data_IF_654245720574
#
_entry.id   IF_654245720574
#
_cell.length_a   1.000
_cell.length_b   1.000
_cell.length_c   1.000
_cell.angle_alpha   90.00
_cell.angle_beta   90.00
_cell.angle_gamma   90.00
#
_symmetry.space_group_name_H-M   'P 1'
#
loop_
_entity.id
_entity.type
_entity.pdbx_description
1 polymer ?
#
# COMPACT_ATOMS: atom_id res chain seq x y z
N UNK A 1 -11.62 25.50 -63.45
CA UNK A 1 -10.81 24.73 -63.54
C UNK A 1 -10.40 24.48 -61.21
N UNK A 2 -11.00 23.73 -60.53
CA UNK A 2 -10.16 23.66 -59.14
C UNK A 2 -9.10 22.39 -58.99
N UNK A 3 -7.99 23.35 -58.42
CA UNK A 3 -7.36 21.99 -58.89
C UNK A 3 -6.85 21.48 -56.77
N UNK A 4 -7.59 20.21 -57.15
CA UNK A 4 -6.77 19.68 -55.30
C UNK A 4 -5.54 19.54 -55.51
N UNK A 5 -5.32 19.79 -54.08
CA UNK A 5 -3.71 19.76 -53.44
C UNK A 5 -3.99 18.70 -52.68
N UNK A 6 -3.44 17.49 -52.44
CA UNK A 6 -3.07 16.60 -51.78
C UNK A 6 -2.63 17.15 -50.25
N UNK A 7 -2.80 16.92 -49.27
CA UNK A 7 -1.82 16.73 -48.14
C UNK A 7 -0.75 15.31 -48.37
N UNK A 8 1.08 15.95 -48.17
CA UNK A 8 1.97 14.89 -48.21
C UNK A 8 1.77 14.57 -46.73
N UNK A 9 1.95 13.53 -46.13
CA UNK A 9 2.09 12.24 -44.94
C UNK A 9 3.23 12.13 -45.06
N UNK A 10 3.91 12.67 -43.85
CA UNK A 10 5.60 12.52 -43.33
C UNK A 10 5.59 11.28 -42.65
N UNK A 11 6.00 10.28 -43.06
CA UNK A 11 6.35 8.77 -42.31
C UNK A 11 7.45 9.23 -41.16
N UNK A 12 7.00 9.27 -39.77
CA UNK A 12 7.88 9.55 -39.38
C UNK A 12 8.44 7.89 -38.64
N UNK A 13 9.70 7.93 -38.87
CA UNK A 13 10.73 6.23 -38.97
C UNK A 13 10.90 6.22 -37.05
N UNK A 14 10.13 5.20 -36.82
CA UNK A 14 9.97 4.60 -35.84
C UNK A 14 12.36 3.54 -35.62
N UNK A 15 13.07 4.61 -35.31
CA UNK A 15 14.05 3.69 -35.04
C UNK A 15 14.31 2.51 -34.09
N UNK A 16 14.65 1.46 -34.09
CA UNK A 16 14.31 0.03 -32.87
C UNK A 16 15.78 0.22 -32.74
N UNK A 17 16.20 0.31 -31.36
CA UNK A 17 17.76 0.09 -31.10
C UNK A 17 17.19 -1.68 -30.23
N UNK A 18 17.94 -2.45 -30.63
CA UNK A 18 18.57 -3.58 -30.12
C UNK A 18 19.87 -3.78 -29.77
N UNK A 19 19.53 -4.61 -28.63
CA UNK A 19 20.56 -4.71 -27.26
C UNK A 19 22.52 -5.00 -28.33
N UNK A 20 23.29 -4.73 -27.63
CA UNK A 20 24.38 -5.34 -27.34
C UNK A 20 25.13 -5.30 -26.12
N UNK A 21 25.50 -6.76 -25.53
CA UNK A 21 25.41 -6.49 -23.98
C UNK A 21 27.21 -6.40 -24.04
N UNK A 22 27.42 -6.52 -22.46
CA UNK A 22 29.22 -6.97 -22.46
C UNK A 22 29.00 -7.48 -21.19
N UNK A 23 29.95 -8.97 -21.02
CA UNK A 23 30.07 -10.27 -19.65
C UNK A 23 31.04 -9.50 -18.82
N UNK A 24 30.74 -10.01 -17.74
CA UNK A 24 32.04 -10.32 -16.95
C UNK A 24 32.19 -11.60 -16.17
N UNK A 25 33.20 -12.36 -16.20
CA UNK A 25 33.16 -14.14 -15.00
C UNK A 25 32.84 -13.64 -14.01
N UNK A 26 32.01 -14.63 -13.90
CA UNK A 26 31.87 -15.13 -12.40
C UNK A 26 32.63 -16.49 -11.98
N UNK A 27 33.56 -16.29 -11.00
CA UNK A 27 34.73 -17.15 -10.69
C UNK A 27 33.82 -18.60 -10.09
N UNK A 28 34.23 -20.14 -10.94
CA UNK A 28 33.69 -21.10 -10.36
C UNK A 28 34.74 -21.42 -8.95
N UNK A 29 34.57 -21.37 -8.00
CA UNK A 29 35.26 -22.28 -6.82
C UNK A 29 34.26 -23.61 -6.34
N UNK A 30 34.74 -24.43 -6.27
CA UNK A 30 34.17 -25.74 -6.61
C UNK A 30 35.31 -26.23 -5.29
N UNK A 31 34.88 -26.92 -4.21
CA UNK A 31 35.49 -27.67 -2.92
C UNK A 31 34.80 -28.31 -1.97
N UNK A 32 33.99 -29.14 -2.40
CA UNK A 32 34.13 -30.42 -0.90
C UNK A 32 33.20 -30.78 0.16
N UNK A 33 32.35 -31.45 0.48
CA UNK A 33 31.78 -32.03 1.48
C UNK A 33 32.66 -32.17 2.76
N UNK A 34 32.03 -32.00 3.42
CA UNK A 34 31.97 -33.27 4.90
C UNK A 34 30.87 -33.56 5.69
N UNK A 35 30.61 -34.68 5.89
CA UNK A 35 29.64 -35.10 6.60
C UNK A 35 30.03 -35.33 7.90
N UNK A 36 29.53 -35.47 9.02
CA UNK A 36 29.07 -36.70 10.24
C UNK A 36 28.19 -35.76 11.02
N UNK A 37 27.22 -37.00 11.02
CA UNK A 37 26.15 -37.17 12.00
C UNK A 37 26.54 -37.88 13.01
N UNK A 38 26.10 -37.39 14.35
CA UNK A 38 26.17 -38.27 15.50
C UNK A 38 24.80 -37.96 16.62
N UNK A 39 23.87 -38.94 16.35
CA UNK A 39 22.73 -39.64 17.43
C UNK A 39 22.70 -38.89 19.22
N UNK A 40 22.12 -38.28 19.46
CA UNK A 40 21.94 -38.60 21.34
C UNK A 40 20.38 -38.47 21.57
N UNK A 41 19.70 -39.27 21.86
CA UNK A 41 18.47 -39.39 22.80
C UNK A 41 18.42 -39.51 23.99
N UNK A 42 17.30 -39.57 25.07
CA UNK A 42 16.78 -39.38 26.27
C UNK A 42 17.42 -38.63 27.22
N UNK A 43 16.79 -37.97 28.45
CA UNK A 43 15.54 -38.73 28.92
C UNK A 43 14.72 -37.42 29.95
N UNK A 44 13.49 -37.19 29.89
CA UNK A 44 12.34 -36.72 31.20
C UNK A 44 13.20 -35.09 31.94
N UNK A 45 12.39 -34.82 32.27
CA UNK A 45 11.60 -34.16 33.40
C UNK A 45 10.56 -32.78 33.13
N UNK A 46 9.35 -33.08 33.29
CA UNK A 46 8.39 -31.98 33.62
C UNK A 46 7.92 -31.22 34.67
N UNK A 47 8.00 -29.46 34.48
CA UNK A 47 7.42 -28.73 35.76
C UNK A 47 6.87 -27.92 35.40
N UNK A 48 5.56 -27.44 35.58
CA UNK A 48 4.61 -26.52 34.94
C UNK A 48 5.17 -24.95 35.26
N UNK A 49 5.22 -24.00 34.52
CA UNK A 49 6.10 -22.56 35.04
C UNK A 49 5.13 -21.74 33.96
N UNK A 50 4.51 -21.11 33.78
CA UNK A 50 4.19 -19.36 33.51
C UNK A 50 5.61 -19.31 32.00
N UNK A 51 4.97 -19.89 31.52
CA UNK A 51 6.20 -18.70 30.16
C UNK A 51 5.43 -18.41 29.69
N UNK A 52 5.58 -16.95 29.84
CA UNK A 52 5.33 -15.47 29.15
C UNK A 52 5.42 -15.93 27.82
N UNK A 53 5.48 -16.66 26.57
CA UNK A 53 5.49 -17.05 25.71
C UNK A 53 6.64 -15.89 24.36
N UNK A 54 7.27 -16.06 24.11
CA UNK A 54 8.00 -15.20 22.92
C UNK A 54 6.93 -14.30 22.45
N UNK A 55 6.91 -13.00 22.53
CA UNK A 55 6.25 -12.23 21.57
C UNK A 55 7.23 -12.18 20.31
N UNK A 56 6.43 -12.64 19.48
CA UNK A 56 7.08 -12.42 17.94
C UNK A 56 6.57 -11.19 17.45
N UNK A 57 7.61 -10.51 16.64
CA UNK A 57 7.04 -9.37 16.72
C UNK A 57 5.72 -9.24 15.54
N UNK A 58 5.11 -7.88 15.80
CA UNK A 58 3.54 -8.58 15.20
C UNK A 58 3.77 -8.27 13.64
N UNK A 59 4.42 -8.17 13.22
CA UNK A 59 4.38 -8.67 11.80
C UNK A 59 5.12 -9.42 10.91
N UNK A 60 5.91 -10.30 12.02
CA UNK A 60 6.27 -12.04 11.93
C UNK A 60 5.78 -12.61 11.14
N UNK A 61 5.36 -12.90 10.00
CA UNK A 61 4.46 -13.72 9.36
C UNK A 61 5.09 -15.33 9.66
N UNK A 62 5.62 -15.64 10.61
CA UNK A 62 5.98 -17.17 11.33
C UNK A 62 4.90 -17.38 12.50
N UNK A 63 3.68 -16.58 12.95
CA UNK A 63 2.82 -16.80 13.69
C UNK A 63 1.75 -16.33 13.04
N UNK A 64 0.35 -16.69 13.76
CA UNK A 64 -1.03 -16.05 13.57
C UNK A 64 -1.22 -15.15 15.23
N UNK A 65 -1.22 -14.28 14.75
CA UNK A 65 -1.57 -13.04 16.34
C UNK A 65 -3.08 -13.70 16.21
N UNK A 66 -3.84 -13.35 17.71
CA UNK A 66 -5.07 -13.36 17.33
C UNK A 66 -5.03 -11.23 18.21
N UNK A 67 -6.33 -10.94 17.58
CA UNK A 67 -6.78 -9.93 17.63
C UNK A 67 -8.28 -9.63 17.89
N UNK A 68 -8.43 -9.36 19.49
CA UNK A 68 -10.00 -9.25 20.07
C UNK A 68 -10.33 -8.18 19.73
N UNK A 69 -11.53 -7.29 19.14
CA UNK A 69 -11.82 -6.42 19.37
C UNK A 69 -13.49 -6.15 20.40
N UNK A 70 -13.27 -5.06 21.18
CA UNK A 70 -14.92 -5.14 22.10
C UNK A 70 -14.97 -3.35 21.75
N UNK A 71 -16.43 -3.36 21.12
CA UNK A 71 -17.30 -2.22 20.87
C UNK A 71 -18.75 -2.43 21.45
N UNK A 72 -18.85 -0.95 21.82
CA UNK A 72 -20.11 -1.22 22.59
C UNK A 72 -20.94 -1.24 21.04
N UNK A 73 -21.93 -2.17 21.36
CA UNK A 73 -23.05 -2.71 20.05
C UNK A 73 -23.70 -1.55 19.12
N UNK A 74 -24.35 -0.57 20.42
CA UNK A 74 -25.44 0.99 19.87
C UNK A 74 -24.45 1.61 19.24
N UNK A 75 -22.72 1.62 19.40
CA UNK A 75 -22.07 2.68 18.79
C UNK A 75 -21.64 2.10 17.53
N UNK A 76 -21.44 0.53 17.36
CA UNK A 76 -21.14 -0.23 16.20
C UNK A 76 -22.16 0.46 15.31
N UNK A 77 -23.18 -0.22 15.69
CA UNK A 77 -24.20 0.16 14.87
C UNK A 77 -24.60 1.42 13.93
N UNK A 78 -24.35 3.06 14.79
CA UNK A 78 -24.24 3.83 14.90
C UNK A 78 -23.24 4.21 13.68
N UNK A 79 -21.81 3.64 14.02
CA UNK A 79 -20.92 4.03 12.93
C UNK A 79 -21.14 3.30 11.60
N UNK A 80 -21.93 2.52 11.32
CA UNK A 80 -22.11 1.44 10.22
C UNK A 80 -23.79 2.34 9.75
N UNK A 81 -24.80 3.11 10.40
CA UNK A 81 -25.45 3.80 9.66
C UNK A 81 -25.00 5.24 9.24
N UNK A 82 -24.34 5.74 9.66
CA UNK A 82 -23.47 7.22 9.32
C UNK A 82 -23.01 7.20 7.92
N UNK A 83 -22.07 5.68 7.52
CA UNK A 83 -21.59 5.42 6.60
C UNK A 83 -22.26 5.37 5.70
N UNK A 84 -23.65 4.17 5.73
CA UNK A 84 -24.97 4.07 4.74
C UNK A 84 -25.58 5.22 4.42
N UNK A 85 -25.44 6.38 5.53
CA UNK A 85 -26.57 7.39 5.02
C UNK A 85 -25.78 8.35 4.45
N UNK A 86 -24.52 9.08 5.00
CA UNK A 86 -23.34 10.04 4.22
C UNK A 86 -22.45 9.34 3.10
N UNK A 87 -21.90 8.02 3.84
CA UNK A 87 -20.31 7.86 2.58
C UNK A 87 -19.46 8.04 3.92
N UNK A 88 -19.51 9.10 5.02
CA UNK A 88 -18.21 8.96 5.97
C UNK A 88 -17.99 8.13 6.98
N UNK A 89 -16.81 8.16 7.36
CA UNK A 89 -16.26 6.91 7.95
C UNK A 89 -15.50 7.48 9.31
N UNK A 90 -16.28 7.60 10.24
CA UNK A 90 -16.45 8.09 11.78
C UNK A 90 -15.32 7.11 12.42
N UNK A 91 -14.81 8.10 13.64
CA UNK A 91 -14.30 7.10 14.52
C UNK A 91 -15.01 6.63 15.45
N UNK A 92 -14.95 5.18 16.22
CA UNK A 92 -16.01 5.16 17.27
C UNK A 92 -14.17 4.63 18.64
N UNK A 93 -14.88 4.83 19.76
CA UNK A 93 -13.96 4.35 20.92
C UNK A 93 -14.05 2.59 21.36
N UNK A 94 -13.10 1.86 21.17
CA UNK A 94 -13.54 0.69 21.90
C UNK A 94 -12.28 0.22 22.51
N UNK A 95 -12.15 -1.38 22.33
CA UNK A 95 -10.79 -1.71 23.48
C UNK A 95 -10.69 -2.63 22.10
N UNK A 96 -9.10 -3.20 22.57
CA UNK A 96 -8.36 -4.34 21.53
C UNK A 96 -7.53 -4.86 22.25
N UNK A 97 -7.44 -6.23 22.36
CA UNK A 97 -6.45 -6.90 22.96
C UNK A 97 -5.68 -7.63 21.76
N UNK A 98 -4.50 -7.82 21.93
CA UNK A 98 -3.45 -8.06 20.81
C UNK A 98 -2.61 -9.61 21.54
N UNK A 99 -2.88 -10.61 21.17
CA UNK A 99 -2.30 -11.44 21.96
C UNK A 99 -2.10 -11.75 23.51
N UNK A 100 -3.22 -11.16 23.38
CA UNK A 100 -3.56 -10.85 25.52
C UNK A 100 -3.05 -9.66 26.15
N UNK A 101 -2.39 -8.68 25.42
CA UNK A 101 -1.85 -7.29 25.66
C UNK A 101 -3.16 -6.53 25.38
N UNK A 102 -3.92 -6.11 26.55
CA UNK A 102 -5.12 -5.13 26.16
C UNK A 102 -4.86 -3.61 26.18
N UNK A 103 -5.42 -2.97 25.24
CA UNK A 103 -5.53 -1.43 24.83
C UNK A 103 -6.48 -0.81 25.24
N UNK A 104 -7.14 -0.06 25.92
CA UNK A 104 -8.16 0.54 26.31
C UNK A 104 -8.08 1.72 25.49
N UNK A 105 -9.14 2.54 25.35
CA UNK A 105 -9.81 3.90 24.54
C UNK A 105 -8.66 3.61 23.12
N UNK A 106 -8.96 2.83 22.41
CA UNK A 106 -8.77 2.85 21.25
C UNK A 106 -9.67 3.43 20.11
N UNK A 107 -9.41 3.75 18.88
CA UNK A 107 -9.80 4.30 17.98
C UNK A 107 -10.32 2.87 16.71
N UNK A 108 -11.22 3.09 16.82
CA UNK A 108 -11.84 2.24 15.83
C UNK A 108 -12.70 3.18 14.40
N UNK A 109 -12.58 2.71 12.86
CA UNK A 109 -12.75 3.29 11.88
C UNK A 109 -13.02 1.91 10.79
N UNK A 110 -14.35 2.64 10.12
CA UNK A 110 -14.53 1.33 9.00
C UNK A 110 -13.55 1.85 7.56
N UNK A 111 -12.60 0.88 7.00
CA UNK A 111 -11.65 0.70 5.84
C UNK A 111 -11.92 0.62 4.65
N UNK A 112 -11.52 1.32 3.64
CA UNK A 112 -11.94 0.97 2.37
C UNK A 112 -12.97 1.30 1.57
N UNK A 113 -13.19 1.31 0.04
CA UNK A 113 -14.11 1.78 -0.41
C UNK A 113 -14.69 0.86 -0.93
N UNK A 114 -14.27 0.09 -2.23
CA UNK A 114 -15.45 -1.52 -2.61
C UNK A 114 -15.43 -2.02 -1.34
N UNK A 115 -14.77 -2.68 -0.47
CA UNK A 115 -14.79 -3.85 0.26
C UNK A 115 -15.92 -3.30 1.54
N UNK A 116 -17.11 -2.17 1.61
CA UNK A 116 -17.89 -1.66 2.48
C UNK A 116 -18.75 -1.33 1.61
N UNK A 117 -19.02 -2.01 0.00
CA UNK A 117 -20.19 -2.20 -0.69
C UNK A 117 -20.90 -3.03 -0.27
N UNK A 118 -21.98 -3.12 -0.27
CA UNK A 118 -22.82 -3.04 0.30
C UNK A 118 -23.06 -4.21 1.91
N UNK A 119 -22.38 -3.57 2.87
CA UNK A 119 -22.31 -4.20 4.12
C UNK A 119 -23.48 -3.27 4.50
N UNK A 120 -24.08 -3.90 5.54
CA UNK A 120 -25.49 -3.21 6.22
C UNK A 120 -24.96 -2.94 8.12
N UNK A 121 -25.98 -3.01 8.82
CA UNK A 121 -25.84 -2.85 10.07
C UNK A 121 -26.41 -3.92 10.48
N UNK A 122 -26.47 -5.40 9.89
CA UNK A 122 -26.76 -6.78 10.27
C UNK A 122 -25.40 -7.20 9.98
N UNK A 123 -24.17 -6.87 8.89
CA UNK A 123 -23.00 -6.98 8.45
C UNK A 123 -22.47 -7.75 10.17
N UNK A 124 -22.34 -9.41 10.09
CA UNK A 124 -20.97 -9.40 10.94
C UNK A 124 -19.67 -8.52 11.54
N UNK A 125 -19.58 -7.96 12.60
CA UNK A 125 -18.87 -7.32 13.21
C UNK A 125 -17.45 -7.69 12.71
N UNK A 126 -16.93 -9.11 12.77
CA UNK A 126 -15.75 -9.64 12.27
C UNK A 126 -15.54 -9.76 11.05
N UNK A 127 -16.40 -9.17 10.32
CA UNK A 127 -16.53 -9.20 8.85
C UNK A 127 -16.14 -8.12 8.37
N UNK A 128 -16.43 -7.11 8.85
CA UNK A 128 -16.19 -5.45 8.91
C UNK A 128 -14.76 -5.16 8.69
N UNK A 129 -13.97 -4.64 7.27
CA UNK A 129 -12.95 -4.48 7.15
C UNK A 129 -12.73 -2.73 8.19
N UNK A 130 -11.77 -2.99 9.09
CA UNK A 130 -11.53 -2.30 10.20
C UNK A 130 -10.17 -1.60 10.62
N UNK A 131 -10.36 -0.33 10.63
CA UNK A 131 -8.73 0.45 10.91
C UNK A 131 -8.73 0.46 12.29
N UNK A 132 -7.63 0.40 13.01
CA UNK A 132 -7.62 -0.08 14.46
C UNK A 132 -6.29 1.15 15.01
N UNK A 133 -7.02 1.80 15.58
CA UNK A 133 -5.50 3.21 15.99
C UNK A 133 -5.61 3.36 17.68
N UNK A 134 -4.44 2.56 18.24
CA UNK A 134 -4.38 2.17 19.78
C UNK A 134 -4.17 4.01 20.24
N UNK A 135 -3.56 4.56 19.33
CA UNK A 135 -3.48 5.62 20.33
C UNK A 135 -4.04 7.13 20.25
N UNK A 136 -5.52 6.59 19.40
CA UNK A 136 -6.19 7.72 18.68
C UNK A 136 -7.00 8.51 19.79
N UNK A 137 -7.11 8.14 21.42
CA UNK A 137 -7.57 8.77 22.11
C UNK A 137 -6.69 8.69 23.13
N UNK A 138 -5.46 7.82 23.43
CA UNK A 138 -4.53 7.72 24.49
C UNK A 138 -3.16 7.97 23.56
N UNK A 139 -2.20 9.24 23.99
CA UNK A 139 -1.03 9.55 23.83
C UNK A 139 -0.34 8.77 23.51
N UNK A 140 0.95 8.17 22.90
CA UNK A 140 1.80 7.45 22.69
C UNK A 140 1.62 5.96 22.58
N UNK A 141 0.26 5.43 23.15
CA UNK A 141 -0.11 4.10 23.12
C UNK A 141 0.11 3.37 21.73
N UNK A 142 1.39 2.07 21.83
CA UNK A 142 1.62 1.40 20.80
C UNK A 142 2.01 -0.22 20.76
N UNK A 143 2.22 -0.87 20.08
CA UNK A 143 2.34 -2.27 20.11
C UNK A 143 3.51 -2.69 19.60
N UNK A 144 4.95 -2.45 20.38
CA UNK A 144 5.95 -2.33 18.97
C UNK A 144 6.65 -1.67 18.53
N UNK A 145 5.84 -0.15 18.72
CA UNK A 145 5.93 1.05 17.53
C UNK A 145 4.69 0.75 16.91
N UNK A 146 3.74 0.09 16.71
CA UNK A 146 3.14 0.59 15.78
C UNK A 146 1.76 1.00 16.45
N UNK A 147 1.33 1.72 16.02
CA UNK A 147 -0.24 1.99 16.38
C UNK A 147 -1.62 2.47 15.68
N UNK A 148 -1.03 2.02 14.36
CA UNK A 148 -2.05 1.97 13.18
C UNK A 148 -1.92 0.99 12.52
N UNK A 149 -3.14 0.25 12.16
CA UNK A 149 -3.22 -1.29 11.72
C UNK A 149 -4.68 -1.49 10.99
N UNK A 150 -4.37 -2.02 9.76
CA UNK A 150 -5.48 -2.56 9.30
C UNK A 150 -6.60 -3.85 9.58
N UNK A 151 -7.49 -4.57 9.34
CA UNK A 151 -7.79 -5.50 9.43
C UNK A 151 -8.24 -5.44 8.33
N UNK A 152 -8.18 -6.31 7.04
CA UNK A 152 -9.03 -6.93 5.94
C UNK A 152 -10.15 -7.06 6.24
N UNK A 153 -10.96 -6.96 4.85
CA UNK A 153 -12.39 -8.07 4.71
C UNK A 153 -11.91 -9.03 3.77
N UNK A 154 -11.13 -8.82 3.41
CA UNK A 154 -10.63 -10.09 2.93
C UNK A 154 -10.89 -12.18 3.00
N UNK A 155 -10.89 -12.24 1.75
CA UNK A 155 -11.19 -13.71 1.79
C UNK A 155 -10.02 -14.63 1.64
N UNK A 156 -9.81 -16.06 2.12
CA UNK A 156 -8.36 -16.71 2.22
C UNK A 156 -7.23 -16.28 0.70
N UNK A 157 -7.90 -16.24 -0.43
CA UNK A 157 -7.52 -16.39 -1.68
C UNK A 157 -6.46 -15.17 -1.50
N UNK A 158 -7.87 -14.02 -1.33
CA UNK A 158 -7.25 -11.96 -1.85
C UNK A 158 -6.65 -11.96 -0.69
N UNK A 159 -6.15 -12.54 0.40
CA UNK A 159 -5.32 -12.25 1.56
C UNK A 159 -3.71 -12.68 1.33
N UNK A 160 -3.38 -14.12 0.80
CA UNK A 160 -2.38 -14.47 0.35
C UNK A 160 -1.90 -14.27 -0.71
N UNK A 161 -2.59 -13.41 -1.77
CA UNK A 161 -2.23 -12.48 -2.76
C UNK A 161 -1.99 -11.37 -2.47
N UNK A 162 -2.63 -10.71 -1.38
CA UNK A 162 -2.29 -9.59 -1.24
C UNK A 162 -0.39 -9.46 0.21
N UNK A 163 -0.61 -10.27 0.73
CA UNK A 163 0.31 -10.91 1.54
C UNK A 163 1.44 -10.97 0.31
N UNK A 164 1.46 -11.72 -0.53
CA UNK A 164 2.94 -12.32 -1.50
C UNK A 164 3.39 -11.29 -2.44
N UNK A 165 1.95 -10.32 -2.78
CA UNK A 165 2.67 -8.82 -3.56
C UNK A 165 3.45 -8.25 -2.46
N UNK A 166 2.95 -7.78 -1.12
CA UNK A 166 3.57 -6.94 -0.33
C UNK A 166 5.07 -7.85 -0.28
N UNK A 167 5.25 -8.72 -0.56
CA UNK A 167 6.73 -9.46 -0.08
C UNK A 167 7.08 -9.04 -0.97
N UNK A 168 6.48 -9.34 -2.59
CA UNK A 168 7.57 -9.28 -3.59
C UNK A 168 7.85 -7.79 -3.96
N UNK A 169 7.31 -6.76 -3.35
CA UNK A 169 7.18 -5.53 -3.81
C UNK A 169 8.62 -5.31 -2.11
N UNK A 170 8.66 -5.62 -1.20
CA UNK A 170 10.12 -5.64 -0.94
C UNK A 170 11.04 -6.47 -1.05
N UNK A 171 11.23 -7.24 -1.53
CA UNK A 171 11.62 -8.66 -2.30
C UNK A 171 12.64 -7.65 -3.34
N UNK A 172 11.64 -6.73 -4.10
CA UNK A 172 12.42 -6.26 -4.91
C UNK A 172 13.24 -4.67 -4.73
N UNK A 173 13.08 -4.39 -3.50
CA UNK A 173 13.95 -3.46 -3.01
C UNK A 173 13.20 -2.12 -2.71
N UNK A 174 11.62 -2.05 -2.98
CA UNK A 174 10.61 -0.76 -2.76
C UNK A 174 10.11 -1.04 -1.74
N UNK A 175 10.07 0.10 -1.07
CA UNK A 175 9.15 0.24 0.18
C UNK A 175 7.53 -0.41 0.08
N UNK A 176 7.47 -1.00 1.04
CA UNK A 176 6.39 -2.20 1.05
C UNK A 176 5.41 -1.78 2.51
N UNK A 177 4.60 -2.47 2.55
CA UNK A 177 3.69 -2.49 3.74
C UNK A 177 4.02 -3.69 4.28
N UNK A 178 4.02 -4.41 5.71
CA UNK A 178 3.65 -5.08 6.52
C UNK A 178 2.61 -6.02 6.87
N UNK A 179 2.41 -7.49 6.62
CA UNK A 179 1.45 -7.88 6.57
C UNK A 179 1.34 -8.96 7.50
N UNK A 180 0.34 -9.26 7.96
CA UNK A 180 0.16 -10.78 8.90
C UNK A 180 -0.94 -11.19 8.87
N UNK A 181 -1.27 -13.06 8.84
CA UNK A 181 -2.00 -13.42 9.34
C UNK A 181 -2.75 -13.36 10.95
N UNK A 182 -4.02 -12.90 11.21
CA UNK A 182 -5.02 -12.90 12.23
C UNK A 182 -6.22 -13.42 12.34
N UNK A 183 -6.01 -14.05 13.58
CA UNK A 183 -7.31 -14.69 14.23
C UNK A 183 -7.88 -13.39 14.86
N UNK A 184 -9.17 -12.72 14.14
CA UNK A 184 -9.92 -11.72 14.23
C UNK A 184 -11.47 -11.89 15.14
N UNK A 185 -11.50 -11.56 15.86
CA UNK A 185 -12.73 -11.58 16.58
C UNK A 185 -13.33 -10.12 16.99
N UNK A 186 -14.68 -9.97 17.11
CA UNK A 186 -15.40 -8.72 17.66
C UNK A 186 -16.33 -9.11 18.62
N UNK A 187 -16.43 -8.37 19.30
CA UNK A 187 -17.57 -8.43 20.91
C UNK A 187 -17.48 -10.11 21.17
N UNK A 188 -16.48 -10.99 21.41
CA UNK A 188 -17.09 -12.44 21.59
C UNK A 188 -17.36 -13.14 20.43
N UNK A 189 -17.65 -12.73 19.61
CA UNK A 189 -17.83 -13.64 17.61
C UNK A 189 -16.71 -14.74 17.91
N UNK A 190 -17.25 -15.57 16.86
CA UNK A 190 -16.13 -16.72 16.52
C UNK A 190 -14.85 -15.68 15.59
N UNK A 191 -13.38 -16.52 15.86
CA UNK A 191 -12.85 -15.76 14.99
C UNK A 191 -12.91 -16.38 13.63
N UNK A 192 -12.26 -15.09 13.22
CA UNK A 192 -12.29 -15.60 11.50
C UNK A 192 -10.56 -15.40 11.07
N UNK A 193 -9.79 -15.88 9.57
CA UNK A 193 -8.65 -15.78 9.65
C UNK A 193 -8.80 -14.40 8.48
N UNK A 194 -8.06 -13.42 9.29
CA UNK A 194 -7.65 -12.14 8.53
C UNK A 194 -6.44 -12.04 8.09
N UNK A 195 -6.12 -10.90 6.90
CA UNK A 195 -5.07 -10.02 7.04
C UNK A 195 -5.16 -8.94 7.84
N UNK A 196 -4.38 -8.74 8.69
CA UNK A 196 -3.83 -7.36 9.07
C UNK A 196 -2.38 -6.53 8.34
N UNK A 197 -2.49 -5.54 8.27
CA UNK A 197 -2.10 -4.51 7.58
C UNK A 197 -1.36 -3.63 8.51
N UNK A 198 0.04 -3.34 8.23
CA UNK A 198 0.60 -1.89 8.74
C UNK A 198 -0.47 -0.45 8.62
N UNK A 199 -0.90 0.56 8.96
CA UNK A 199 -1.02 1.61 7.95
C UNK A 199 -0.10 2.51 7.73
N UNK A 200 0.12 2.79 6.54
CA UNK A 200 0.61 3.73 6.16
C UNK A 200 0.75 5.12 7.24
N UNK A 201 1.91 5.96 7.84
CA UNK A 201 1.89 6.70 9.10
C UNK A 201 3.15 7.38 8.98
N UNK A 202 3.06 8.54 9.70
CA UNK A 202 4.56 9.35 10.00
C UNK A 202 5.70 7.69 10.45
N UNK A 203 5.27 7.22 11.04
CA UNK A 203 6.26 5.72 11.57
C UNK A 203 6.40 4.90 10.78
N UNK A 204 5.51 4.63 9.57
CA UNK A 204 5.85 3.92 8.35
C UNK A 204 7.16 4.65 7.53
N UNK A 205 6.81 6.12 7.64
CA UNK A 205 7.69 6.73 6.41
C UNK A 205 8.96 7.11 7.33
N UNK A 206 9.41 6.97 8.40
CA UNK A 206 10.69 7.25 8.90
C UNK A 206 10.93 5.52 8.91
N UNK A 207 10.38 4.43 8.77
CA UNK A 207 11.04 3.41 8.64
C UNK A 207 11.31 2.80 7.31
N UNK A 208 10.72 3.42 6.31
CA UNK A 208 10.92 2.45 5.13
C UNK A 208 11.90 3.36 4.03
N UNK A 209 11.84 4.75 4.69
CA UNK A 209 12.62 6.11 3.97
C UNK A 209 13.42 6.76 5.04
N UNK A 210 14.39 6.35 5.72
CA UNK A 210 15.14 6.78 6.84
C UNK A 210 15.92 8.26 6.76
N UNK A 211 15.95 8.62 5.43
CA UNK A 211 16.91 9.56 4.59
C UNK A 211 16.04 10.89 4.80
N UNK A 212 14.96 10.35 4.77
CA UNK A 212 13.36 11.21 4.22
C UNK A 212 13.42 12.69 5.64
N UNK A 213 13.31 13.48 5.28
CA UNK A 213 13.69 14.44 6.30
C UNK A 213 12.15 14.98 7.23
N UNK A 214 12.02 15.76 7.77
CA UNK A 214 11.30 15.93 8.91
C UNK A 214 9.94 16.83 7.80
N UNK A 215 10.74 17.13 6.96
CA UNK A 215 9.33 17.56 6.32
C UNK A 215 8.70 16.54 4.73
N UNK A 216 8.99 15.54 5.18
CA UNK A 216 8.45 14.93 3.88
C UNK A 216 7.00 14.56 4.04
N UNK A 217 6.48 14.29 3.11
CA UNK A 217 5.04 14.53 2.90
C UNK A 217 4.36 12.83 2.49
N UNK A 218 3.33 12.31 2.93
CA UNK A 218 3.12 11.15 2.34
C UNK A 218 1.83 11.76 1.50
N UNK A 219 1.62 11.40 0.45
CA UNK A 219 0.22 11.13 -0.26
C UNK A 219 -0.59 10.17 -0.74
N UNK A 220 -1.69 10.00 -0.66
CA UNK A 220 -2.09 8.61 -0.74
C UNK A 220 -3.42 9.43 -2.22
N UNK A 221 -3.35 8.30 -3.71
CA UNK A 221 -4.35 8.94 -4.20
C UNK A 221 -5.85 8.82 -3.89
N UNK A 222 -6.79 9.60 -3.85
CA UNK A 222 -8.48 9.04 -4.01
C UNK A 222 -8.31 8.06 -4.88
N UNK A 223 -9.92 7.59 -4.61
CA UNK A 223 -10.30 6.27 -5.64
C UNK A 223 -11.21 7.01 -6.71
N UNK A 224 -11.50 8.46 -6.30
CA UNK A 224 -12.04 9.02 -7.46
C UNK A 224 -11.07 10.84 -8.09
N UNK A 225 -9.84 10.15 -7.70
CA UNK A 225 -8.92 11.41 -7.53
C UNK A 225 -8.24 10.96 -9.13
N UNK A 226 -7.65 12.33 -9.30
CA UNK A 226 -6.92 12.32 -10.79
C UNK A 226 -5.56 13.07 -10.57
N UNK A 227 -4.75 12.85 -11.47
CA UNK A 227 -3.62 13.47 -11.47
C UNK A 227 -3.29 15.01 -12.26
N UNK A 228 -4.82 15.60 -12.60
CA UNK A 228 -4.81 16.98 -13.08
C UNK A 228 -4.16 18.27 -12.55
N UNK A 229 -3.45 18.68 -13.43
CA UNK A 229 -2.91 20.34 -12.82
C UNK A 229 -4.12 21.16 -13.03
N UNK A 230 -4.23 21.78 -11.40
CA UNK A 230 -4.90 22.22 -11.06
C UNK A 230 -4.55 24.11 -10.76
N UNK A 231 -3.75 24.15 -11.11
CA UNK A 231 -3.11 25.56 -11.16
C UNK A 231 -2.56 25.50 -9.18
N UNK A 232 -1.00 26.75 -9.05
CA UNK A 232 -0.70 26.94 -8.26
C UNK A 232 -1.27 27.01 -6.66
N UNK A 233 -2.26 27.66 -7.02
CA UNK A 233 -3.48 27.71 -5.76
C UNK A 233 -4.88 26.83 -5.99
N UNK A 234 -4.50 25.45 -6.91
CA UNK A 234 -5.75 24.32 -7.08
C UNK A 234 -6.03 23.80 -5.62
N UNK A 235 -7.39 23.31 -5.54
CA UNK A 235 -7.37 21.74 -4.09
C UNK A 235 -7.13 21.17 -5.10
N UNK A 236 -6.29 20.30 -4.28
CA UNK A 236 -5.81 18.99 -4.52
C UNK A 236 -6.13 17.68 -3.51
N UNK A 237 -7.16 18.28 -2.30
CA UNK A 237 -7.34 17.57 -0.92
C UNK A 237 -8.84 16.56 -2.24
N UNK A 238 -9.21 16.89 -3.27
CA UNK A 238 -9.93 16.40 -3.58
C UNK A 238 -9.65 14.97 -4.52
N UNK A 239 -8.23 15.30 -4.66
CA UNK A 239 -7.87 13.88 -5.33
C UNK A 239 -6.84 13.39 -4.55
N UNK A 240 -5.85 13.92 -3.62
CA UNK A 240 -4.85 13.23 -3.00
C UNK A 240 -5.14 13.79 -1.53
N UNK A 241 -5.06 12.74 -0.41
CA UNK A 241 -5.16 13.05 1.12
C UNK A 241 -3.95 12.50 1.41
N UNK A 242 -3.32 13.49 2.63
CA UNK A 242 -1.76 13.63 3.01
C UNK A 242 -2.02 12.31 4.41
N UNK A 243 -1.70 11.45 4.70
CA UNK A 243 -1.39 10.38 5.31
C UNK A 243 -0.66 10.56 6.51
N UNK A 244 0.70 11.22 6.35
CA UNK A 244 1.70 11.55 6.90
C UNK A 244 2.54 12.65 6.60
N UNK A 245 3.21 13.83 7.60
CA UNK A 245 3.70 14.86 7.43
C UNK A 245 3.07 15.88 7.37
N UNK A 246 3.51 17.26 6.75
CA UNK A 246 3.15 18.33 7.04
C UNK A 246 2.24 18.24 5.84
N UNK A 247 0.37 19.35 6.50
CA UNK A 247 -0.48 19.19 5.36
C UNK A 247 0.25 20.51 4.01
N UNK A 248 0.92 19.59 2.99
CA UNK A 248 1.30 20.71 2.25
C UNK A 248 1.57 19.82 1.00
N UNK A 249 0.52 20.13 -0.11
CA UNK A 249 0.55 19.83 -1.22
C UNK A 249 1.77 20.42 -2.26
N UNK A 250 2.57 21.53 -1.93
CA UNK A 250 3.25 22.18 -2.91
C UNK A 250 4.47 20.59 -3.51
N UNK A 251 5.04 19.81 -3.01
CA UNK A 251 5.79 19.02 -3.80
C UNK A 251 4.96 18.43 -4.97
N UNK A 252 3.74 17.86 -4.69
CA UNK A 252 2.71 17.48 -5.28
C UNK A 252 2.66 18.25 -6.57
N UNK A 253 2.08 19.60 -6.12
CA UNK A 253 1.45 20.45 -7.44
C UNK A 253 2.93 20.80 -8.06
N UNK A 254 4.38 20.81 -7.78
CA UNK A 254 5.24 21.21 -8.57
C UNK A 254 5.79 19.79 -9.73
N UNK A 255 5.52 18.96 -8.79
CA UNK A 255 5.61 17.38 -9.97
C UNK A 255 4.31 17.98 -11.63
N UNK A 256 3.39 17.93 -10.79
CA UNK A 256 1.76 17.74 -11.80
C UNK A 256 2.29 19.21 -12.67
N UNK A 257 2.75 20.72 -11.93
CA UNK A 257 2.87 21.39 -13.09
C UNK A 257 3.61 21.03 -14.12
N UNK A 258 5.21 20.37 -13.97
CA UNK A 258 6.54 19.78 -14.64
C UNK A 258 5.59 18.88 -16.01
N UNK A 259 4.79 18.00 -15.50
CA UNK A 259 4.32 16.98 -16.31
C UNK A 259 2.98 17.67 -17.02
N UNK A 260 2.07 18.70 -16.84
CA UNK A 260 1.49 19.36 -17.12
C UNK A 260 2.07 20.19 -17.97
N UNK A 261 2.87 21.42 -17.67
CA UNK A 261 2.86 22.99 -18.36
C UNK A 261 4.61 22.39 -18.96
N UNK A 262 5.33 21.40 -18.29
CA UNK A 262 7.06 21.49 -18.84
C UNK A 262 7.04 20.93 -20.28
N UNK A 263 8.31 21.72 -21.25
CA UNK A 263 8.58 21.00 -22.42
C UNK A 263 8.96 19.55 -22.04
N UNK A 264 9.24 18.45 -23.20
CA UNK A 264 9.96 17.37 -22.99
C UNK A 264 11.50 17.63 -22.96
N UNK A 265 12.39 18.56 -22.71
CA UNK A 265 13.48 18.95 -22.46
C UNK A 265 13.43 19.41 -21.22
N UNK A 266 12.55 20.01 -20.38
CA UNK A 266 12.45 20.21 -18.81
C UNK A 266 12.19 19.12 -18.27
N UNK A 267 11.08 18.20 -18.86
CA UNK A 267 10.56 16.85 -18.09
C UNK A 267 11.98 16.63 -17.85
N UNK A 268 12.93 16.03 -18.89
CA UNK A 268 13.80 15.58 -19.16
C UNK A 268 15.09 15.28 -18.25
N UNK A 269 15.23 16.82 -17.84
CA UNK A 269 16.32 17.45 -16.71
C UNK A 269 15.74 17.65 -15.76
N UNK A 270 14.05 17.97 -14.76
CA UNK A 270 13.79 17.87 -13.78
C UNK A 270 12.79 16.68 -13.17
N UNK A 271 12.49 15.84 -13.97
CA UNK A 271 11.80 14.63 -13.39
C UNK A 271 12.78 14.14 -12.58
N UNK A 272 13.65 13.22 -12.96
CA UNK A 272 14.83 13.05 -12.14
C UNK A 272 15.13 13.60 -10.60
N UNK A 273 15.03 14.82 -10.59
CA UNK A 273 14.97 15.86 -9.05
C UNK A 273 13.82 15.57 -8.50
N UNK A 274 12.66 15.26 -9.08
CA UNK A 274 11.17 15.06 -8.08
C UNK A 274 11.17 13.84 -8.02
N UNK A 275 11.23 12.83 -8.86
CA UNK A 275 11.33 11.51 -8.75
C UNK A 275 12.51 10.47 -8.54
N UNK A 276 12.25 9.86 -7.59
CA UNK A 276 13.35 8.07 -7.92
C UNK A 276 12.49 7.31 -9.55
N UNK A 277 12.94 7.75 -9.97
CA UNK A 277 13.10 6.98 -11.48
C UNK A 277 13.20 5.35 -11.69
N UNK A 278 14.38 5.17 -10.60
CA UNK A 278 14.91 3.56 -10.38
C UNK A 278 13.85 2.86 -9.38
N UNK A 279 13.43 3.36 -8.69
CA UNK A 279 12.09 3.10 -7.71
C UNK A 279 11.18 2.91 -8.18
N UNK A 280 10.61 4.02 -9.20
CA UNK A 280 9.53 4.20 -10.27
C UNK A 280 9.50 3.11 -10.75
N UNK A 281 10.65 2.68 -11.75
CA UNK A 281 10.58 1.49 -12.63
C UNK A 281 10.95 0.17 -12.39
N UNK A 282 11.06 0.21 -11.07
CA UNK A 282 11.07 -0.83 -10.44
C UNK A 282 9.81 -1.47 -10.09
N UNK A 283 8.92 -0.53 -9.81
CA UNK A 283 7.72 -0.53 -9.13
C UNK A 283 6.69 -0.98 -10.09
N UNK A 284 6.91 -0.16 -11.60
CA UNK A 284 6.08 -0.33 -12.86
C UNK A 284 6.29 -2.24 -12.96
N UNK A 285 7.51 -2.06 -13.05
CA UNK A 285 7.80 -3.68 -13.16
C UNK A 285 7.52 -4.97 -12.28
N UNK A 286 7.55 -4.90 -11.17
CA UNK A 286 6.44 -5.53 -9.85
C UNK A 286 5.55 -5.64 -10.37
N UNK A 287 4.79 -4.42 -11.23
CA UNK A 287 3.08 -4.30 -11.02
C UNK A 287 2.88 -5.26 -12.33
N UNK A 288 3.44 -5.21 -13.12
CA UNK A 288 3.11 -5.63 -14.62
C UNK A 288 3.62 -7.73 -13.94
N UNK A 289 4.56 -7.70 -13.09
CA UNK A 289 4.46 -9.48 -12.77
C UNK A 289 3.44 -9.70 -11.61
N UNK A 290 3.17 -9.18 -10.65
CA UNK A 290 1.66 -9.47 -10.28
C UNK A 290 0.97 -9.30 -10.31
N UNK A 291 0.87 -8.96 -11.81
CA UNK A 291 -0.24 -8.25 -12.52
C UNK A 291 -1.79 -7.48 -12.14
N UNK A 292 -1.36 -6.51 -11.55
CA UNK A 292 -1.77 -5.95 -10.55
C UNK A 292 -2.19 -5.22 -11.37
N UNK A 293 -3.89 -4.48 -12.27
CA UNK A 293 -4.55 -4.23 -13.17
C UNK A 293 -5.47 -3.72 -12.72
N UNK A 294 -5.01 -2.64 -11.31
CA UNK A 294 -5.68 -1.58 -10.51
C UNK A 294 -4.93 -0.64 -11.05
N UNK A 295 -3.44 -0.42 -10.72
CA UNK A 295 -2.73 0.85 -10.73
C UNK A 295 -2.10 0.94 -12.47
N UNK A 296 -3.25 0.45 -12.86
CA UNK A 296 -3.26 1.31 -14.47
C UNK A 296 -4.73 1.22 -15.01
N UNK A 297 -4.77 3.12 -15.37
CA UNK A 297 -5.20 3.54 -16.17
C UNK A 297 -4.82 3.67 -17.67
N UNK A 298 -4.17 2.20 -18.10
CA UNK A 298 -3.51 1.92 -19.46
C UNK A 298 -3.84 0.82 -19.80
N UNK A 299 -5.30 0.42 -20.52
CA UNK A 299 -5.85 -0.87 -20.98
C UNK A 299 -4.87 -0.61 -22.48
N UNK A 300 -3.87 -1.77 -22.45
CA UNK A 300 -3.24 -2.01 -23.74
C UNK A 300 -3.94 -3.50 -23.95
N UNK A 301 -5.30 -2.94 -24.50
CA UNK A 301 -5.94 -3.81 -25.25
C UNK A 301 -5.10 -4.04 -26.60
N UNK A 302 -4.94 -5.51 -26.78
CA UNK A 302 -4.72 -5.79 -28.39
C UNK A 302 -5.11 -5.67 -29.07
N UNK A 303 -5.78 -5.00 -29.97
CA UNK A 303 -6.37 -4.72 -31.10
C UNK A 303 -7.13 -6.15 -31.78
N UNK A 304 -7.73 -7.11 -31.84
CA UNK A 304 -8.41 -7.94 -32.93
C UNK A 304 -9.25 -7.15 -33.17
N UNK A 305 -8.87 -6.74 -34.79
CA UNK A 305 -9.54 -5.95 -36.30
C UNK A 305 -10.98 -5.33 -35.84
N UNK A 306 -10.99 -4.13 -36.77
CA UNK A 306 -12.16 -3.34 -37.26
C UNK A 306 -12.53 -2.79 -36.21
N UNK A 307 -13.26 -1.18 -36.62
CA UNK A 307 -13.78 -0.16 -36.07
C UNK A 307 -12.97 0.58 -34.86
N UNK A 308 -12.68 2.04 -35.85
CA UNK A 308 -11.88 3.02 -35.39
C UNK A 308 -12.59 3.57 -33.85
N UNK A 309 -11.51 3.95 -32.82
CA UNK A 309 -11.90 4.91 -31.76
C UNK A 309 -10.53 5.74 -31.79
N UNK A 310 -10.81 6.88 -31.78
CA UNK A 310 -9.54 7.95 -31.47
C UNK A 310 -9.73 8.03 -30.22
N UNK A 311 -8.11 8.29 -30.06
CA UNK A 311 -7.98 8.31 -28.58
C UNK A 311 -8.09 9.78 -28.07
N UNK A 312 -8.14 10.15 -27.01
CA UNK A 312 -8.18 10.94 -26.20
C UNK A 312 -6.96 11.01 -25.30
N UNK A 313 -6.08 11.72 -25.12
CA UNK A 313 -4.74 11.53 -24.44
C UNK A 313 -4.95 12.13 -23.38
N UNK A 314 -5.09 11.83 -21.98
CA UNK A 314 -4.51 12.40 -20.72
C UNK A 314 -3.93 11.12 -20.07
N UNK A 315 -2.46 11.39 -19.58
CA UNK A 315 -1.69 10.21 -18.73
C UNK A 315 -2.16 11.04 -17.95
N UNK A 316 -2.10 9.45 -16.83
CA UNK A 316 -3.18 9.19 -15.61
C UNK A 316 -1.96 8.37 -15.16
N UNK A 317 -1.17 8.58 -13.74
CA UNK A 317 -0.03 7.86 -13.32
C UNK A 317 -0.60 7.60 -11.68
N UNK A 318 -0.35 6.49 -11.18
CA UNK A 318 -0.09 6.37 -10.00
C UNK A 318 0.95 5.67 -9.06
N UNK A 319 1.20 6.35 -7.95
CA UNK A 319 1.97 6.27 -7.12
C UNK A 319 2.63 6.99 -6.00
N UNK A 320 2.68 6.55 -4.58
CA UNK A 320 3.40 7.49 -3.70
C UNK A 320 4.80 7.94 -4.46
N UNK A 321 4.44 9.70 -4.74
CA UNK A 321 5.76 10.09 -4.52
C UNK A 321 6.52 10.72 -3.37
N UNK A 322 7.35 10.20 -2.41
CA UNK A 322 7.74 11.22 -1.45
C UNK A 322 8.64 12.04 -2.29
N UNK A 323 8.89 12.95 -2.29
CA UNK A 323 9.82 14.60 -2.80
C UNK A 323 10.94 13.94 -2.07
N UNK A 324 12.01 13.76 -1.99
CA UNK A 324 13.07 14.00 -0.67
C UNK A 324 13.71 15.33 -0.53
N UNK A 325 13.44 15.83 0.59
CA UNK A 325 14.33 17.67 0.25
C UNK A 325 15.74 17.11 0.04
N UNK A 326 16.45 18.25 -0.61
CA UNK A 326 17.88 18.07 -1.30
C UNK A 326 18.64 18.76 0.20
N UNK A 327 20.02 18.47 -0.49
CA UNK A 327 20.97 18.94 0.78
C UNK A 327 21.04 19.97 0.82
#
# INVERSE_FOLDING_TARGET
MRRHHRPTTTLGLVAALALAGCAAPLVTGESAVSSAAEDSASTTASAPGSALEVTSALFTATEVHTIDVTVDEDTLTGMIQTYLDTGEKEWVRGTVTIDGQTFEDVGLKLKGNSSLRGISTDTPAQELPLRIRLDKFVDDQTLEGYSDITVRSNTTETSLNEAVSLDVLSAAGLASTAAVATRFSVNGSEEELRLTVQNLDDAWVTDAFPEAGEDSVLYKSEAEGDWSWRGEDGDYSTAFDIEAGEHDYRPLIELLDLLHNGTEEEIAQRLPELVDLESFATYLAVQEIIQNRTTSTGRATTPTSSGTPRPSSSPSWPGTTTCPSGR
#
